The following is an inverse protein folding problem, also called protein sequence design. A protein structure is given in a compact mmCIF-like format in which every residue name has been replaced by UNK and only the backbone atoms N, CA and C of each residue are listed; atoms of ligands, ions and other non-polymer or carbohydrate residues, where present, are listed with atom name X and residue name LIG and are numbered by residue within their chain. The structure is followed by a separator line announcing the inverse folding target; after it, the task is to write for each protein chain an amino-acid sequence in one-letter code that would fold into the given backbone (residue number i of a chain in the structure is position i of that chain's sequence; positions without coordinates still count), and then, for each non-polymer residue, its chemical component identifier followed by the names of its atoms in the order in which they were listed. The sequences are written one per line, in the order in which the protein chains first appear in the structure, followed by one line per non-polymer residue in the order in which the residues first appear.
data_IF_925226610743
#
_entry.id   IF_925226610743
#
_cell.length_a   1.000
_cell.length_b   1.000
_cell.length_c   1.000
_cell.angle_alpha   90.00
_cell.angle_beta   90.00
_cell.angle_gamma   90.00
#
_symmetry.space_group_name_H-M   'P 1'
#
loop_
_entity.id
_entity.type
_entity.pdbx_description
1 polymer ?
#
# COMPACT_ATOMS: atom_id res chain seq x y z
N UNK A 1 2.06 -28.82 3.15
CA UNK A 1 2.02 -27.05 2.06
C UNK A 1 3.02 -26.24 3.07
N UNK A 2 4.18 -25.78 2.32
CA UNK A 2 4.81 -24.79 3.02
C UNK A 2 4.21 -23.01 2.63
N UNK A 3 3.64 -22.86 3.81
CA UNK A 3 2.94 -21.46 4.42
C UNK A 3 4.30 -20.27 4.44
N UNK A 4 4.15 -19.68 3.60
CA UNK A 4 5.07 -18.77 3.11
C UNK A 4 4.93 -17.82 4.30
N UNK A 5 6.03 -17.25 5.24
CA UNK A 5 6.26 -16.82 6.50
C UNK A 5 6.22 -15.02 5.99
N UNK A 6 5.16 -14.72 5.52
CA UNK A 6 5.18 -13.43 5.17
C UNK A 6 5.16 -12.61 6.80
N UNK A 7 5.60 -13.16 8.00
CA UNK A 7 5.29 -12.61 8.62
C UNK A 7 6.13 -11.19 9.49
N UNK A 8 7.40 -10.69 8.48
CA UNK A 8 7.55 -9.67 8.67
C UNK A 8 6.97 -8.76 7.90
N UNK A 9 6.22 -8.45 6.80
CA UNK A 9 4.89 -7.75 6.82
C UNK A 9 3.98 -7.90 7.16
N UNK A 10 3.40 -9.07 7.34
CA UNK A 10 2.06 -9.12 8.62
C UNK A 10 2.30 -8.05 9.81
N UNK A 11 3.29 -8.12 9.97
CA UNK A 11 3.94 -7.36 11.67
C UNK A 11 3.84 -5.77 11.52
N UNK A 12 4.05 -5.29 9.95
CA UNK A 12 3.58 -3.82 9.87
C UNK A 12 2.26 -3.87 9.62
N UNK A 13 2.11 -4.58 8.93
CA UNK A 13 0.91 -4.45 7.99
C UNK A 13 -0.11 -5.41 8.68
N UNK A 14 -1.32 -4.60 9.37
CA UNK A 14 -2.24 -5.87 9.86
C UNK A 14 -3.57 -4.96 10.11
N UNK A 15 -4.38 -5.61 10.32
CA UNK A 15 -5.73 -5.06 10.83
C UNK A 15 -5.90 -5.36 12.07
N UNK A 16 -4.87 -5.83 12.97
CA UNK A 16 -5.61 -6.59 14.58
C UNK A 16 -4.50 -4.79 15.38
N UNK A 17 -3.84 -4.53 15.11
CA UNK A 17 -2.77 -3.45 15.50
C UNK A 17 -3.14 -2.43 15.29
N UNK A 18 -3.06 -0.84 16.11
CA UNK A 18 -3.28 0.13 15.56
C UNK A 18 -2.48 1.00 14.88
N UNK A 19 -1.00 0.51 15.11
CA UNK A 19 0.24 0.80 13.90
C UNK A 19 0.12 0.09 12.84
N UNK A 20 -0.55 -1.38 12.56
CA UNK A 20 -0.87 -1.85 11.46
C UNK A 20 -1.72 -1.38 10.78
N UNK A 21 -2.95 -1.05 11.46
CA UNK A 21 -3.97 -0.59 10.83
C UNK A 21 -3.79 1.14 10.06
N UNK A 22 -2.83 1.56 11.10
CA UNK A 22 -2.00 2.95 10.49
C UNK A 22 -1.28 2.68 9.11
N UNK A 23 -0.39 1.82 9.49
CA UNK A 23 0.66 1.78 8.48
C UNK A 23 -0.27 1.42 6.91
N UNK A 24 -1.21 0.40 7.12
CA UNK A 24 -2.34 0.03 5.63
C UNK A 24 -2.87 1.13 5.39
N UNK A 25 -3.44 2.34 6.13
CA UNK A 25 -4.19 3.37 5.91
C UNK A 25 -3.23 4.41 5.17
N UNK A 26 -1.73 4.73 5.92
CA UNK A 26 -0.66 5.49 5.33
C UNK A 26 -0.39 4.78 3.65
N UNK A 27 -0.60 3.53 3.19
CA UNK A 27 0.42 2.80 2.23
C UNK A 27 -1.08 2.55 1.17
N UNK A 28 -2.23 2.63 1.21
CA UNK A 28 -3.45 2.98 0.61
C UNK A 28 -3.56 4.68 -0.01
N UNK A 29 -2.95 6.02 1.03
CA UNK A 29 -3.78 6.82 0.63
C UNK A 29 -2.00 7.74 -0.44
N UNK A 30 -0.91 6.81 0.23
CA UNK A 30 0.58 6.50 -0.63
C UNK A 30 -0.40 6.22 -2.13
N UNK A 31 -0.71 4.87 -2.90
CA UNK A 31 -0.81 4.42 -3.76
C UNK A 31 -1.59 5.08 -4.22
N UNK A 32 -2.60 5.75 -3.95
CA UNK A 32 -4.02 6.69 -4.57
C UNK A 32 -3.05 8.11 -5.13
N UNK A 33 -2.37 8.52 -4.30
CA UNK A 33 -1.89 9.62 -4.68
C UNK A 33 -0.82 9.64 -5.34
N UNK A 34 -0.42 8.47 -5.59
CA UNK A 34 0.68 8.13 -6.84
C UNK A 34 0.07 7.67 -8.41
N UNK A 35 -1.37 6.98 -8.04
CA UNK A 35 -2.32 6.51 -9.39
C UNK A 35 -2.62 7.88 -9.98
N UNK A 36 -2.92 9.22 -9.14
CA UNK A 36 -3.75 10.76 -9.62
C UNK A 36 -2.29 11.26 -10.36
N UNK A 37 -1.34 11.18 -9.18
CA UNK A 37 0.12 11.73 -9.92
C UNK A 37 0.52 11.23 -11.50
N UNK A 38 0.30 9.70 -11.49
CA UNK A 38 0.39 9.20 -12.65
C UNK A 38 -0.22 9.50 -13.59
N UNK A 39 -1.50 9.64 -13.63
CA UNK A 39 -2.09 9.98 -14.70
C UNK A 39 -2.56 11.10 -15.11
N UNK A 40 -1.79 12.06 -14.08
CA UNK A 40 -1.95 13.36 -14.37
C UNK A 40 -0.79 13.65 -15.50
N UNK A 41 0.63 13.61 -14.98
CA UNK A 41 1.78 13.45 -15.69
C UNK A 41 1.76 12.57 -17.11
N UNK A 42 0.95 11.45 -17.28
CA UNK A 42 0.59 10.79 -18.36
C UNK A 42 0.41 11.59 -19.40
N UNK A 43 1.14 11.26 -20.55
CA UNK A 43 1.24 12.25 -21.77
C UNK A 43 0.27 11.80 -22.46
N UNK A 44 -1.15 12.55 -22.59
CA UNK A 44 -2.15 12.46 -23.61
C UNK A 44 -1.63 11.98 -25.05
N UNK A 45 -2.15 11.62 -26.06
CA UNK A 45 -1.44 11.34 -27.25
C UNK A 45 -2.16 12.77 -28.02
N UNK A 46 -1.64 13.29 -29.01
CA UNK A 46 -2.13 14.26 -29.77
C UNK A 46 -3.05 13.94 -30.45
#
# INVERSE_FOLDING_TARGET
MAEEKLTGLGKIFNGNTTAGRANVGKATYAVIGLIIAYNMMKPKKK
#
